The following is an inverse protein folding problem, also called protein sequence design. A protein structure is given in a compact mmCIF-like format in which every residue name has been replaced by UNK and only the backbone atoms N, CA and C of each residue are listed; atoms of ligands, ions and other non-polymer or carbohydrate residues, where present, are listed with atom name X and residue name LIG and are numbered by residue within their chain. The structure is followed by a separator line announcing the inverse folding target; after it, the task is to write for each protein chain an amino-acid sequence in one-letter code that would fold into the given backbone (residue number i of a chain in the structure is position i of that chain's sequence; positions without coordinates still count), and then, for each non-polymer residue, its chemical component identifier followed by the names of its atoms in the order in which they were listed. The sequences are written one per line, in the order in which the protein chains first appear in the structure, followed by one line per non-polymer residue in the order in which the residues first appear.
data_IF_808573066060
#
_entry.id   IF_808573066060
#
_cell.length_a   1.000
_cell.length_b   1.000
_cell.length_c   1.000
_cell.angle_alpha   90.00
_cell.angle_beta   90.00
_cell.angle_gamma   90.00
#
_symmetry.space_group_name_H-M   'P 1'
#
loop_
_entity.id
_entity.type
_entity.pdbx_description
1 polymer ?
#
# COMPACT_ATOMS: atom_id res chain seq x y z
N UNK A 1 52.34 -64.53 -56.41
CA UNK A 1 51.12 -63.71 -56.01
C UNK A 1 51.19 -64.18 -54.48
N UNK A 2 50.84 -63.04 -53.58
CA UNK A 2 50.52 -62.98 -51.88
C UNK A 2 49.58 -63.97 -51.72
N UNK A 3 49.13 -65.43 -51.15
CA UNK A 3 48.41 -66.17 -50.66
C UNK A 3 47.00 -64.98 -49.91
N UNK A 4 45.70 -64.76 -49.92
CA UNK A 4 45.31 -64.27 -49.31
C UNK A 4 44.51 -65.10 -48.43
N UNK A 5 44.81 -65.03 -47.64
CA UNK A 5 44.21 -66.06 -46.42
C UNK A 5 42.77 -64.68 -46.20
N UNK A 6 41.52 -65.61 -46.35
CA UNK A 6 40.35 -64.86 -46.55
C UNK A 6 39.65 -65.57 -44.55
N UNK A 7 39.45 -65.10 -43.78
CA UNK A 7 39.04 -65.26 -42.77
C UNK A 7 37.46 -64.63 -42.47
N UNK A 8 36.43 -65.87 -42.63
CA UNK A 8 35.11 -66.06 -42.28
C UNK A 8 34.60 -65.82 -40.87
N UNK A 9 33.49 -64.96 -40.64
CA UNK A 9 32.80 -65.67 -38.96
C UNK A 9 31.22 -66.08 -39.68
N UNK A 10 30.90 -66.83 -38.40
CA UNK A 10 29.36 -66.99 -38.10
C UNK A 10 28.35 -66.26 -38.64
N UNK A 11 27.87 -65.94 -39.44
CA UNK A 11 26.79 -65.15 -39.81
C UNK A 11 24.97 -65.71 -39.77
N UNK A 12 24.25 -64.12 -39.37
CA UNK A 12 22.83 -65.20 -39.64
C UNK A 12 21.95 -63.68 -39.67
N UNK A 13 21.08 -63.95 -41.51
CA UNK A 13 19.90 -63.09 -41.34
C UNK A 13 18.83 -63.05 -40.54
N UNK A 14 18.33 -64.13 -40.07
CA UNK A 14 16.99 -64.28 -39.13
C UNK A 14 17.17 -63.99 -37.96
N UNK A 15 17.98 -64.94 -37.15
CA UNK A 15 18.64 -64.92 -35.72
C UNK A 15 19.07 -63.94 -35.14
N UNK A 16 18.78 -63.20 -34.24
CA UNK A 16 19.03 -61.87 -33.60
C UNK A 16 20.16 -62.66 -32.99
N UNK A 17 20.48 -63.27 -32.37
CA UNK A 17 21.86 -64.10 -31.83
C UNK A 17 22.41 -65.28 -32.23
N UNK A 18 23.72 -65.24 -31.75
CA UNK A 18 23.90 -66.57 -31.84
C UNK A 18 22.93 -67.67 -31.13
N UNK A 19 22.34 -68.72 -31.64
CA UNK A 19 21.69 -70.07 -30.77
C UNK A 19 22.37 -70.53 -29.88
N UNK A 20 23.85 -70.53 -29.87
CA UNK A 20 24.58 -71.64 -28.76
C UNK A 20 25.94 -70.74 -28.79
N UNK A 21 26.07 -71.27 -27.35
CA UNK A 21 27.74 -70.15 -26.79
C UNK A 21 28.58 -70.44 -28.01
N UNK A 22 29.85 -69.63 -28.35
CA UNK A 22 30.23 -69.38 -29.45
C UNK A 22 31.42 -69.93 -28.65
N UNK A 23 32.65 -71.02 -29.27
CA UNK A 23 34.21 -70.77 -29.28
C UNK A 23 34.36 -69.84 -28.50
N UNK A 24 35.65 -69.90 -27.37
CA UNK A 24 36.49 -68.61 -26.84
C UNK A 24 37.08 -67.94 -28.18
N UNK A 25 37.02 -66.68 -28.50
CA UNK A 25 37.51 -65.94 -29.09
C UNK A 25 36.85 -66.00 -30.83
N UNK A 26 35.60 -66.90 -30.91
CA UNK A 26 34.90 -66.97 -32.04
C UNK A 26 34.16 -66.25 -32.86
N UNK A 27 33.91 -65.37 -33.74
CA UNK A 27 33.11 -64.18 -34.08
C UNK A 27 31.81 -64.72 -34.50
N UNK A 28 31.09 -63.91 -34.15
CA UNK A 28 29.64 -63.70 -35.06
C UNK A 28 29.03 -62.86 -34.91
N UNK A 29 28.01 -62.84 -37.14
CA UNK A 29 27.58 -60.98 -36.61
C UNK A 29 26.11 -61.60 -37.54
N UNK A 30 25.11 -60.87 -36.88
CA UNK A 30 23.75 -60.92 -37.25
C UNK A 30 23.24 -59.96 -37.47
N UNK A 31 22.75 -60.00 -38.83
CA UNK A 31 22.12 -59.16 -40.00
C UNK A 31 20.88 -58.18 -39.33
N UNK A 32 20.13 -59.43 -38.86
CA UNK A 32 19.00 -59.18 -37.95
C UNK A 32 18.81 -58.20 -36.64
N UNK A 33 19.90 -58.30 -35.96
CA UNK A 33 19.97 -57.09 -34.90
C UNK A 33 21.57 -56.46 -35.12
N UNK A 34 21.81 -56.64 -36.13
CA UNK A 34 23.29 -55.46 -36.74
C UNK A 34 24.39 -55.62 -35.77
N UNK A 35 24.57 -56.47 -34.82
CA UNK A 35 25.31 -56.98 -33.59
C UNK A 35 26.79 -57.87 -34.20
N UNK A 36 27.77 -57.37 -34.24
CA UNK A 36 29.18 -58.64 -33.53
C UNK A 36 29.36 -58.76 -32.53
N UNK A 37 29.49 -60.37 -32.10
CA UNK A 37 29.06 -60.96 -31.24
C UNK A 37 31.02 -61.69 -31.01
N UNK A 38 31.32 -62.37 -30.01
CA UNK A 38 32.52 -62.88 -29.76
C UNK A 38 32.14 -64.06 -27.96
N UNK A 39 32.55 -64.94 -28.58
CA UNK A 39 32.53 -66.51 -27.44
C UNK A 39 33.65 -65.63 -26.63
N UNK A 40 33.18 -65.35 -25.09
CA UNK A 40 33.84 -64.72 -24.46
C UNK A 40 34.85 -65.95 -24.31
N UNK A 41 36.18 -65.42 -23.88
CA UNK A 41 37.25 -66.86 -23.07
C UNK A 41 36.97 -67.76 -21.97
N UNK A 42 36.13 -67.51 -20.93
CA UNK A 42 35.27 -68.34 -20.02
C UNK A 42 34.65 -69.77 -21.03
N UNK A 43 34.52 -69.32 -22.05
CA UNK A 43 33.38 -70.10 -23.12
C UNK A 43 32.12 -70.59 -22.68
N UNK A 44 31.44 -69.67 -21.59
CA UNK A 44 30.26 -70.02 -21.04
C UNK A 44 28.83 -68.50 -21.44
N UNK A 45 29.74 -67.78 -22.23
CA UNK A 45 28.62 -66.19 -23.30
C UNK A 45 29.33 -66.12 -24.56
N UNK A 46 28.11 -65.51 -25.09
CA UNK A 46 28.34 -64.71 -25.88
C UNK A 46 28.61 -63.18 -25.61
N UNK A 47 29.25 -62.41 -25.90
CA UNK A 47 29.42 -61.32 -25.82
C UNK A 47 29.06 -60.48 -26.71
N UNK A 48 28.89 -59.13 -27.01
CA UNK A 48 28.81 -58.10 -28.24
C UNK A 48 30.23 -57.18 -28.27
N UNK A 49 30.77 -57.09 -29.35
CA UNK A 49 32.09 -56.42 -29.41
C UNK A 49 31.51 -55.59 -30.05
N UNK A 50 30.63 -55.26 -31.04
CA UNK A 50 29.99 -54.36 -31.38
C UNK A 50 29.08 -54.26 -32.86
N UNK A 51 29.30 -53.97 -33.88
CA UNK A 51 28.56 -53.89 -35.10
C UNK A 51 27.76 -52.28 -35.19
N UNK A 52 27.26 -52.79 -36.74
CA UNK A 52 26.33 -51.15 -36.98
C UNK A 52 25.10 -50.75 -36.09
N UNK A 53 24.60 -51.86 -35.30
CA UNK A 53 23.63 -51.05 -34.54
C UNK A 53 24.48 -49.76 -33.98
N UNK A 54 25.57 -50.02 -33.39
CA UNK A 54 26.32 -48.77 -32.32
C UNK A 54 27.10 -47.92 -33.35
N UNK A 55 27.62 -48.48 -34.36
CA UNK A 55 28.00 -47.19 -35.25
C UNK A 55 27.16 -46.49 -35.52
N UNK A 56 26.08 -46.40 -35.64
CA UNK A 56 24.45 -45.61 -36.51
C UNK A 56 23.71 -45.08 -35.32
N UNK A 57 24.32 -45.79 -33.87
CA UNK A 57 23.73 -44.77 -32.83
C UNK A 57 24.64 -43.54 -32.63
N UNK A 58 26.07 -44.38 -33.02
CA UNK A 58 27.02 -42.53 -32.74
C UNK A 58 27.07 -41.62 -34.42
N UNK A 59 26.59 -41.99 -35.23
CA UNK A 59 26.47 -41.19 -36.60
C UNK A 59 25.32 -40.12 -36.72
N UNK A 60 25.96 -39.25 -36.42
CA UNK A 60 25.35 -37.52 -36.36
C UNK A 60 25.64 -36.87 -37.54
N UNK A 61 24.42 -36.21 -37.99
CA UNK A 61 24.68 -35.09 -39.78
C UNK A 61 24.95 -33.91 -38.38
N UNK A 62 26.09 -33.40 -38.72
CA UNK A 62 26.18 -32.11 -38.17
C UNK A 62 25.13 -31.16 -38.37
N UNK A 63 24.60 -30.98 -37.53
CA UNK A 63 23.86 -29.52 -37.55
C UNK A 63 22.02 -30.35 -37.66
N UNK A 64 21.76 -31.21 -37.26
CA UNK A 64 20.65 -31.85 -37.29
C UNK A 64 20.76 -32.77 -36.18
N UNK A 65 19.73 -33.68 -35.71
CA UNK A 65 19.48 -34.51 -34.97
C UNK A 65 18.72 -35.71 -35.37
N UNK A 66 19.73 -37.13 -35.96
CA UNK A 66 19.11 -37.87 -36.46
C UNK A 66 18.46 -38.72 -35.26
N UNK A 67 17.15 -39.44 -35.49
CA UNK A 67 16.34 -40.12 -35.00
C UNK A 67 17.22 -41.36 -34.24
N UNK A 68 17.35 -41.64 -33.03
CA UNK A 68 17.62 -42.88 -32.75
C UNK A 68 19.29 -42.99 -32.35
N UNK A 69 20.05 -41.44 -32.85
CA UNK A 69 21.09 -41.03 -31.76
C UNK A 69 21.69 -41.30 -30.57
N UNK A 70 22.67 -41.76 -30.08
CA UNK A 70 22.83 -41.68 -28.56
C UNK A 70 23.69 -40.32 -28.82
N UNK A 71 23.02 -40.30 -27.33
CA UNK A 71 23.99 -38.86 -26.46
C UNK A 71 25.32 -39.53 -25.06
N UNK A 72 26.63 -39.42 -25.22
CA UNK A 72 27.64 -40.21 -24.71
C UNK A 72 27.55 -38.91 -23.70
N UNK A 73 27.68 -39.39 -22.43
CA UNK A 73 27.57 -39.00 -21.20
C UNK A 73 29.20 -39.77 -20.11
N UNK A 74 29.92 -38.91 -19.73
CA UNK A 74 31.13 -39.42 -18.72
C UNK A 74 30.99 -40.39 -17.87
N UNK A 75 32.09 -41.03 -16.84
CA UNK A 75 32.00 -41.79 -16.21
C UNK A 75 30.64 -41.70 -14.91
N UNK A 76 30.30 -40.75 -15.09
CA UNK A 76 29.41 -39.96 -13.35
C UNK A 76 27.94 -39.49 -14.01
N UNK A 77 27.66 -40.26 -15.19
CA UNK A 77 26.56 -39.72 -16.06
C UNK A 77 26.38 -38.57 -16.64
N UNK A 78 27.50 -37.86 -16.78
CA UNK A 78 27.17 -36.14 -17.36
C UNK A 78 27.69 -35.84 -18.35
N UNK A 79 27.15 -34.72 -18.91
CA UNK A 79 27.74 -34.10 -20.16
C UNK A 79 28.38 -32.21 -19.68
N UNK A 80 29.45 -32.07 -20.24
CA UNK A 80 29.98 -30.97 -20.04
C UNK A 80 29.00 -29.58 -20.47
N UNK A 81 28.63 -29.73 -21.89
CA UNK A 81 27.56 -28.88 -21.93
C UNK A 81 26.48 -29.86 -23.45
N UNK A 82 25.45 -29.44 -23.12
CA UNK A 82 24.69 -29.41 -24.26
C UNK A 82 24.59 -28.25 -25.15
N UNK A 83 25.00 -27.66 -26.14
CA UNK A 83 24.76 -26.60 -27.37
C UNK A 83 24.08 -27.07 -28.19
N UNK A 84 22.90 -26.41 -28.80
CA UNK A 84 22.16 -26.08 -29.89
C UNK A 84 22.57 -24.66 -30.27
N UNK A 85 21.58 -24.40 -31.44
CA UNK A 85 21.82 -22.99 -32.23
C UNK A 85 21.77 -21.90 -31.04
N UNK A 86 21.52 -21.52 -30.30
CA UNK A 86 21.35 -20.23 -29.23
C UNK A 86 21.32 -20.97 -28.24
N UNK A 87 20.76 -22.12 -27.59
CA UNK A 87 20.51 -22.43 -26.03
C UNK A 87 22.02 -22.90 -25.35
N UNK A 88 22.50 -22.96 -24.42
CA UNK A 88 23.31 -23.73 -23.93
C UNK A 88 22.69 -23.78 -22.38
N UNK A 89 22.97 -25.41 -22.53
CA UNK A 89 23.01 -26.21 -21.17
C UNK A 89 24.04 -26.48 -20.68
N UNK A 90 24.50 -25.83 -19.56
CA UNK A 90 25.69 -25.72 -18.90
C UNK A 90 25.79 -26.30 -17.39
N UNK A 91 26.83 -26.41 -16.67
CA UNK A 91 26.97 -26.59 -15.25
C UNK A 91 26.33 -26.19 -14.67
N UNK A 92 26.00 -24.86 -14.06
CA UNK A 92 24.92 -24.36 -13.39
C UNK A 92 23.94 -23.18 -14.29
N UNK A 93 23.81 -23.49 -15.51
CA UNK A 93 22.59 -22.24 -16.15
C UNK A 93 22.10 -22.66 -17.34
N UNK A 94 21.18 -22.25 -17.75
CA UNK A 94 20.66 -22.65 -18.82
C UNK A 94 20.76 -21.15 -19.72
N UNK A 95 21.34 -20.74 -20.86
CA UNK A 95 21.60 -19.78 -21.42
C UNK A 95 21.34 -19.49 -22.70
N UNK A 96 20.71 -18.86 -23.25
CA UNK A 96 20.49 -18.27 -24.91
C UNK A 96 21.12 -17.13 -25.11
N UNK A 97 21.57 -17.45 -26.43
CA UNK A 97 22.65 -16.28 -27.25
C UNK A 97 21.97 -15.35 -27.71
N UNK A 98 20.70 -15.61 -28.14
CA UNK A 98 19.65 -14.21 -29.10
C UNK A 98 18.38 -14.87 -28.47
N UNK A 99 17.44 -13.69 -28.30
CA UNK A 99 16.06 -14.18 -27.97
C UNK A 99 15.67 -14.57 -26.16
N UNK A 100 14.65 -14.85 -26.14
CA UNK A 100 14.76 -15.40 -24.62
C UNK A 100 14.45 -16.56 -24.40
N UNK A 101 14.28 -17.72 -23.44
CA UNK A 101 14.47 -18.82 -23.35
C UNK A 101 12.90 -19.52 -22.57
N UNK A 102 12.36 -20.01 -23.56
CA UNK A 102 10.90 -20.30 -23.05
C UNK A 102 10.84 -21.63 -22.49
N UNK A 103 10.52 -21.54 -21.32
CA UNK A 103 10.13 -22.40 -20.26
C UNK A 103 8.77 -22.70 -19.81
N UNK A 104 7.90 -24.10 -20.72
CA UNK A 104 6.73 -23.98 -20.78
C UNK A 104 6.34 -24.99 -19.92
N UNK A 105 6.00 -25.15 -18.71
CA UNK A 105 5.23 -26.40 -18.16
C UNK A 105 3.97 -26.73 -18.11
N UNK A 106 3.48 -28.17 -18.27
CA UNK A 106 1.39 -28.51 -18.77
C UNK A 106 1.20 -27.99 -17.30
N UNK A 107 1.49 -27.80 -16.12
CA UNK A 107 0.79 -28.20 -15.03
C UNK A 107 1.47 -26.75 -14.13
N UNK A 108 2.72 -26.97 -12.99
CA UNK A 108 3.31 -26.15 -12.63
C UNK A 108 4.87 -26.17 -13.07
N UNK A 109 5.75 -24.73 -12.93
CA UNK A 109 7.08 -24.78 -13.10
C UNK A 109 7.07 -24.69 -11.41
N UNK A 110 8.03 -25.71 -11.04
CA UNK A 110 8.13 -26.05 -9.24
C UNK A 110 9.55 -25.41 -9.67
N UNK A 111 10.15 -24.30 -8.95
CA UNK A 111 11.33 -24.20 -8.56
C UNK A 111 11.85 -24.40 -6.98
N UNK A 112 12.07 -25.47 -6.83
CA UNK A 112 12.76 -25.51 -5.52
C UNK A 112 13.97 -24.94 -5.47
N UNK A 113 14.02 -23.83 -5.32
CA UNK A 113 15.13 -22.67 -4.69
C UNK A 113 14.67 -21.85 -3.45
N UNK A 114 16.53 -21.69 -2.79
CA UNK A 114 16.03 -20.84 -1.44
C UNK A 114 15.50 -19.29 -2.22
N UNK A 115 15.64 -18.89 -3.31
CA UNK A 115 15.86 -17.57 -3.53
C UNK A 115 15.51 -17.86 -4.95
N UNK A 116 14.77 -16.52 -5.68
CA UNK A 116 14.91 -16.45 -7.24
C UNK A 116 15.53 -15.23 -7.13
N UNK A 117 16.85 -15.26 -8.03
CA UNK A 117 17.60 -13.77 -8.00
C UNK A 117 17.41 -13.36 -9.94
N UNK A 118 17.21 -11.63 -9.25
CA UNK A 118 16.97 -10.87 -10.78
C UNK A 118 17.86 -9.85 -10.18
N UNK A 119 18.67 -9.82 -9.78
CA UNK A 119 19.66 -8.75 -9.33
C UNK A 119 20.47 -7.80 -10.32
N UNK A 120 20.71 -8.93 -11.46
CA UNK A 120 22.13 -8.67 -12.33
C UNK A 120 21.39 -7.81 -13.51
N UNK A 121 20.42 -7.99 -13.85
CA UNK A 121 19.18 -6.74 -15.18
C UNK A 121 18.48 -6.37 -14.34
N UNK A 122 17.45 -5.45 -15.20
CA UNK A 122 16.84 -5.02 -15.32
C UNK A 122 15.75 -5.85 -15.61
N UNK A 123 14.58 -6.28 -14.76
CA UNK A 123 13.72 -7.50 -14.90
C UNK A 123 12.49 -6.66 -14.95
N UNK A 124 11.41 -7.58 -15.80
CA UNK A 124 10.56 -6.98 -16.17
C UNK A 124 9.16 -8.20 -15.70
N UNK A 125 8.46 -8.14 -14.77
CA UNK A 125 7.50 -9.40 -14.73
C UNK A 125 6.14 -8.83 -14.93
N UNK A 126 6.03 -9.74 -16.37
CA UNK A 126 4.38 -9.62 -16.90
C UNK A 126 3.76 -10.45 -16.77
N UNK A 127 2.69 -9.76 -16.28
CA UNK A 127 0.84 -10.48 -16.08
C UNK A 127 -0.04 -10.49 -17.08
N UNK A 128 -0.71 -11.99 -17.48
CA UNK A 128 -2.30 -11.51 -17.83
C UNK A 128 -2.56 -10.31 -18.09
N UNK A 129 -2.91 -9.93 -19.11
CA UNK A 129 -3.92 -9.11 -19.28
C UNK A 129 -5.32 -9.46 -19.48
N UNK A 130 -6.06 -8.65 -18.87
CA UNK A 130 -7.49 -9.04 -19.13
C UNK A 130 -7.69 -10.02 -17.97
N UNK A 131 -7.49 -10.53 -16.74
CA UNK A 131 -7.43 -11.52 -15.94
C UNK A 131 -7.44 -10.95 -14.64
N UNK A 132 -8.85 -11.14 -13.32
CA UNK A 132 -9.01 -11.39 -12.33
C UNK A 132 -7.87 -11.70 -11.22
N UNK A 133 -6.96 -12.33 -11.95
CA UNK A 133 -5.82 -13.07 -11.11
C UNK A 133 -4.23 -13.31 -12.19
N UNK A 134 -4.30 -12.19 -12.65
CA UNK A 134 -2.44 -11.67 -13.84
C UNK A 134 -1.76 -12.73 -12.72
N UNK A 135 -1.70 -12.62 -11.58
CA UNK A 135 -0.70 -12.63 -10.56
C UNK A 135 -1.39 -12.83 -9.65
N UNK A 136 -1.04 -14.04 -8.84
CA UNK A 136 -1.28 -14.34 -7.07
C UNK A 136 0.01 -14.60 -6.30
N UNK A 137 0.26 -14.07 -5.12
CA UNK A 137 1.12 -14.98 -4.33
C UNK A 137 -0.04 -15.16 -3.02
N UNK A 138 0.09 -16.67 -3.01
CA UNK A 138 -0.54 -17.42 -1.96
C UNK A 138 -0.25 -18.49 -1.14
N UNK A 139 -0.46 -18.67 0.09
CA UNK A 139 -0.31 -20.27 0.19
C UNK A 139 -1.21 -21.29 -0.42
N UNK A 140 -1.33 -22.24 0.45
CA UNK A 140 -2.63 -23.61 0.00
C UNK A 140 -4.08 -22.56 0.08
N UNK A 141 -3.47 -22.45 1.26
CA UNK A 141 -4.73 -21.75 1.73
C UNK A 141 -5.34 -20.59 1.83
N UNK A 142 -4.52 -19.69 1.40
CA UNK A 142 -4.58 -18.07 1.61
C UNK A 142 -4.39 -17.58 0.71
N UNK A 143 -4.80 -16.04 -0.02
CA UNK A 143 -4.06 -15.53 -1.24
C UNK A 143 -3.68 -13.77 -0.39
N UNK A 144 -2.69 -12.94 -0.70
CA UNK A 144 -2.35 -12.18 -0.12
C UNK A 144 -2.09 -10.94 -0.98
N UNK A 145 -1.60 -11.11 -2.16
CA UNK A 145 -1.16 -9.91 -3.05
C UNK A 145 -1.92 -11.14 -4.36
N UNK A 146 -3.12 -10.38 -5.05
CA UNK A 146 -3.70 -10.59 -6.68
C UNK A 146 -3.51 -9.36 -7.47
N UNK A 147 -2.86 -9.33 -8.71
CA UNK A 147 -2.98 -8.58 -9.57
C UNK A 147 -4.10 -8.67 -10.40
N UNK A 148 -5.26 -8.03 -10.53
CA UNK A 148 -6.44 -7.91 -11.11
C UNK A 148 -6.32 -6.68 -12.15
N UNK A 149 -6.51 -7.06 -13.13
CA UNK A 149 -6.22 -6.64 -14.70
C UNK A 149 -7.75 -6.47 -15.76
N UNK A 150 -8.90 -6.98 -15.17
CA UNK A 150 -10.01 -7.47 -16.34
C UNK A 150 -10.66 -6.12 -16.70
N UNK A 151 -11.04 -5.25 -16.58
CA UNK A 151 -11.45 -3.88 -16.60
C UNK A 151 -10.85 -2.81 -15.91
N UNK A 152 -11.42 -1.67 -16.51
CA UNK A 152 -11.18 -0.40 -15.81
C UNK A 152 -11.09 -0.23 -14.34
N UNK A 153 -11.77 -0.57 -13.89
CA UNK A 153 -11.05 -1.05 -12.27
C UNK A 153 -10.14 -1.88 -11.86
N UNK A 154 -9.12 -2.07 -12.22
CA UNK A 154 -7.79 -2.32 -12.47
C UNK A 154 -7.18 -2.17 -11.11
N UNK A 155 -6.07 -3.15 -10.40
CA UNK A 155 -6.09 -2.70 -8.90
C UNK A 155 -4.83 -4.26 -8.62
N UNK A 156 -4.52 -3.66 -7.58
CA UNK A 156 -3.41 -4.28 -6.35
C UNK A 156 -4.19 -4.82 -5.38
N UNK A 157 -4.61 -5.93 -5.18
CA UNK A 157 -5.37 -6.33 -4.06
C UNK A 157 -4.65 -7.03 -2.96
N UNK A 158 -4.44 -6.48 -1.90
CA UNK A 158 -4.16 -7.15 -0.36
C UNK A 158 -5.21 -7.68 0.27
N UNK A 159 -5.28 -9.24 0.31
CA UNK A 159 -5.93 -9.96 0.65
C UNK A 159 -5.81 -10.49 2.73
N UNK A 160 -4.58 -9.50 3.18
CA UNK A 160 -4.82 -9.29 4.53
C UNK A 160 -4.22 -8.08 5.06
N UNK A 161 -4.16 -7.98 5.81
CA UNK A 161 -3.45 -6.55 6.78
C UNK A 161 -1.69 -6.32 6.08
N UNK A 162 -1.66 -4.61 5.35
CA UNK A 162 -0.29 -4.25 5.18
C UNK A 162 -0.15 -3.68 6.54
N UNK A 163 1.66 -3.86 6.62
CA UNK A 163 2.23 -3.22 7.25
C UNK A 163 3.37 -2.76 6.95
N UNK A 164 3.60 -1.24 6.66
CA UNK A 164 4.74 0.00 6.53
C UNK A 164 5.55 -0.19 7.58
N UNK A 165 6.65 -0.42 7.41
CA UNK A 165 7.41 0.31 8.97
C UNK A 165 7.87 1.54 8.08
N UNK A 166 7.62 2.28 6.93
CA UNK A 166 8.84 3.62 6.74
C UNK A 166 6.91 4.38 6.65
N UNK A 167 7.76 5.58 5.42
CA UNK A 167 6.84 6.21 5.39
C UNK A 167 6.14 6.42 4.29
N UNK A 168 5.07 6.14 3.77
CA UNK A 168 4.29 6.06 2.63
C UNK A 168 3.30 7.24 2.02
N UNK A 169 3.89 7.24 0.98
CA UNK A 169 3.96 8.29 -0.14
C UNK A 169 3.38 8.18 -0.93
N UNK A 170 2.07 8.93 -0.96
CA UNK A 170 0.93 8.64 -2.24
C UNK A 170 0.90 9.48 -2.67
N UNK A 171 0.81 10.00 -3.94
CA UNK A 171 1.35 10.89 -5.14
C UNK A 171 -0.53 11.48 -5.37
N UNK A 172 -1.43 10.61 -5.18
CA UNK A 172 -3.08 10.81 -5.62
C UNK A 172 -3.89 11.20 -3.93
N UNK A 173 -5.37 10.50 -4.42
CA UNK A 173 -6.04 10.51 -3.28
C UNK A 173 -5.82 9.46 -2.56
N UNK A 174 -6.16 9.32 -1.10
CA UNK A 174 -6.48 8.08 -0.33
C UNK A 174 -7.60 8.57 0.09
N UNK A 175 -8.68 7.00 -0.21
CA UNK A 175 -9.80 6.83 -0.29
C UNK A 175 -9.85 5.98 0.68
N UNK A 176 -10.48 6.18 2.38
CA UNK A 176 -10.65 5.56 3.21
C UNK A 176 -12.03 5.03 3.69
N UNK A 177 -12.77 4.00 3.35
CA UNK A 177 -13.95 3.68 3.42
C UNK A 177 -14.21 3.41 4.84
N UNK A 178 -13.29 3.04 5.71
CA UNK A 178 -13.19 2.58 7.55
C UNK A 178 -12.95 4.20 7.90
N UNK A 179 -12.91 3.54 9.64
CA UNK A 179 -12.47 5.02 10.17
C UNK A 179 -10.91 5.15 10.18
N UNK A 180 -10.54 6.02 10.48
CA UNK A 180 -8.84 6.29 10.04
C UNK A 180 -8.74 6.55 11.77
N UNK A 181 -7.86 5.48 12.44
CA UNK A 181 -7.38 6.15 13.81
C UNK A 181 -5.50 6.71 13.61
N UNK A 182 -5.50 7.61 14.05
CA UNK A 182 -4.49 8.48 13.95
C UNK A 182 -3.74 8.37 15.70
N UNK A 183 -4.48 7.66 16.55
CA UNK A 183 -4.13 7.79 18.11
C UNK A 183 -3.01 7.59 18.71
N UNK A 184 -1.75 7.03 17.58
CA UNK A 184 -0.54 6.37 18.56
C UNK A 184 0.18 8.01 17.84
N UNK A 185 -0.44 8.36 16.91
CA UNK A 185 0.86 9.63 16.44
C UNK A 185 0.27 11.15 16.31
N UNK A 186 1.25 12.35 16.82
CA UNK A 186 0.85 13.48 16.72
C UNK A 186 0.49 14.15 15.34
N UNK A 187 -0.76 14.10 15.24
CA UNK A 187 -1.06 14.84 13.63
C UNK A 187 -0.80 15.97 13.54
N UNK A 188 0.41 16.45 13.23
CA UNK A 188 0.56 18.23 13.40
C UNK A 188 0.12 19.05 12.07
N UNK A 189 -0.46 18.29 10.87
CA UNK A 189 0.03 18.93 9.35
C UNK A 189 -2.06 18.46 9.17
N UNK A 190 -2.67 18.46 9.69
CA UNK A 190 -3.88 18.11 8.99
C UNK A 190 -4.04 19.65 8.64
N UNK A 191 -4.70 19.48 7.39
CA UNK A 191 -4.98 20.54 6.58
C UNK A 191 -6.87 19.68 6.06
N UNK A 192 -7.54 20.68 6.09
CA UNK A 192 -8.87 20.48 6.08
C UNK A 192 -9.44 21.82 4.98
N UNK A 193 -9.17 21.60 3.93
CA UNK A 193 -9.73 22.62 2.88
C UNK A 193 -11.23 22.92 2.36
N UNK A 194 -11.55 21.47 3.26
CA UNK A 194 -13.22 21.43 2.90
C UNK A 194 -13.87 20.07 3.62
N UNK A 195 -14.95 19.77 3.94
CA UNK A 195 -15.64 18.49 4.12
C UNK A 195 -16.30 18.48 6.01
N UNK A 196 -16.41 17.70 6.77
CA UNK A 196 -16.71 17.67 7.38
C UNK A 196 -16.33 16.48 8.89
N UNK A 197 -16.21 16.92 9.82
CA UNK A 197 -15.65 16.16 10.98
C UNK A 197 -17.33 15.53 12.07
N UNK A 198 -17.05 14.75 11.90
CA UNK A 198 -18.85 14.01 12.71
C UNK A 198 -19.96 14.60 12.23
N UNK A 199 -19.98 14.68 10.97
CA UNK A 199 -20.56 15.22 10.18
C UNK A 199 -21.38 17.00 9.98
N UNK A 200 -20.32 17.30 10.80
CA UNK A 200 -20.18 18.93 11.43
C UNK A 200 -19.29 19.37 10.19
N UNK A 201 -19.22 20.17 9.06
CA UNK A 201 -18.71 20.59 8.04
C UNK A 201 -18.08 21.93 8.09
N UNK A 202 -16.45 21.63 8.30
CA UNK A 202 -15.24 22.54 8.78
C UNK A 202 -14.76 22.40 7.30
N UNK A 203 -13.87 23.69 7.60
CA UNK A 203 -13.22 24.45 6.34
C UNK A 203 -13.59 24.82 4.91
N UNK A 204 -15.35 24.50 4.52
CA UNK A 204 -15.39 24.69 3.48
C UNK A 204 -15.79 25.66 2.84
N UNK A 205 -15.43 26.23 1.93
CA UNK A 205 -15.52 27.01 0.63
C UNK A 205 -16.61 28.01 0.59
N UNK A 206 -17.41 27.64 1.63
CA UNK A 206 -18.56 28.98 1.37
C UNK A 206 -18.84 28.47 2.88
N UNK A 207 -18.93 29.66 4.27
CA UNK A 207 -18.82 29.48 5.18
C UNK A 207 -19.90 28.64 6.07
N UNK A 208 -19.90 27.49 6.90
CA UNK A 208 -20.73 26.21 7.60
C UNK A 208 -20.62 25.98 9.12
N UNK A 209 -21.71 25.83 9.94
CA UNK A 209 -21.59 26.06 11.22
C UNK A 209 -20.33 24.88 11.49
N UNK A 210 -19.73 25.51 12.47
CA UNK A 210 -18.87 24.24 13.05
C UNK A 210 -19.52 23.71 14.69
N UNK A 211 -20.06 22.42 14.75
CA UNK A 211 -20.50 22.52 16.07
C UNK A 211 -19.56 21.96 17.16
N UNK A 212 -19.25 22.81 18.30
CA UNK A 212 -17.96 22.37 19.33
C UNK A 212 -18.86 22.48 20.29
N UNK A 213 -18.22 21.16 21.14
CA UNK A 213 -18.85 20.98 22.90
C UNK A 213 -18.23 22.14 23.52
N UNK A 214 -17.16 22.07 23.66
CA UNK A 214 -16.33 23.48 23.55
C UNK A 214 -15.32 23.68 22.56
N UNK A 215 -14.98 25.02 22.65
CA UNK A 215 -14.39 25.63 21.60
C UNK A 215 -13.12 26.90 22.66
N UNK A 216 -11.73 26.14 22.91
CA UNK A 216 -10.95 26.99 23.16
C UNK A 216 -9.93 27.78 22.73
N UNK A 217 -9.99 29.28 22.29
CA UNK A 217 -8.73 29.82 21.67
C UNK A 217 -7.72 30.14 22.62
N UNK A 218 -6.51 30.08 23.11
CA UNK A 218 -5.69 30.53 24.05
C UNK A 218 -5.06 32.18 23.57
N UNK A 219 -5.78 32.28 21.95
CA UNK A 219 -4.84 33.98 21.93
C UNK A 219 -6.66 34.66 21.59
N UNK A 220 -6.49 35.69 20.78
CA UNK A 220 -7.93 36.48 20.00
C UNK A 220 -8.24 35.55 19.39
N UNK A 221 -9.85 35.57 19.48
CA UNK A 221 -10.81 34.99 19.06
C UNK A 221 -11.62 35.93 18.08
N UNK A 222 -11.55 36.37 16.63
CA UNK A 222 -12.34 36.96 15.72
C UNK A 222 -13.34 36.14 15.40
N UNK A 223 -14.83 37.24 16.03
CA UNK A 223 -16.05 36.93 15.40
C UNK A 223 -16.04 38.22 14.38
N UNK A 224 -16.41 37.71 12.70
CA UNK A 224 -16.05 38.90 11.66
C UNK A 224 -17.74 39.31 11.66
N UNK A 225 -19.18 38.55 12.14
CA UNK A 225 -20.44 38.62 12.26
C UNK A 225 -20.88 39.17 13.67
N UNK A 226 -21.95 38.59 13.72
CA UNK A 226 -23.05 38.67 15.25
C UNK A 226 -22.70 37.39 15.91
N UNK A 227 -22.25 37.86 17.31
CA UNK A 227 -22.27 36.73 17.95
C UNK A 227 -23.42 36.78 18.96
N UNK A 228 -24.41 35.84 18.92
CA UNK A 228 -25.31 35.43 20.04
C UNK A 228 -24.57 34.65 21.11
N UNK A 229 -24.75 34.54 22.71
CA UNK A 229 -24.35 33.93 23.43
C UNK A 229 -25.50 33.44 24.19
N UNK A 230 -25.71 32.16 23.98
CA UNK A 230 -27.33 31.76 24.95
C UNK A 230 -27.19 31.26 26.24
N UNK A 231 -26.14 31.70 26.57
CA UNK A 231 -26.02 31.89 28.35
C UNK A 231 -25.39 33.18 28.86
N UNK A 232 -24.45 32.93 30.04
CA UNK A 232 -23.54 34.25 30.36
C UNK A 232 -22.76 34.35 29.44
N UNK A 233 -22.26 35.91 29.20
CA UNK A 233 -21.03 36.02 28.69
C UNK A 233 -20.09 36.63 29.60
N UNK A 234 -19.14 35.87 29.85
CA UNK A 234 -18.15 36.30 31.05
C UNK A 234 -16.89 37.41 30.73
N UNK A 235 -16.63 38.60 30.63
CA UNK A 235 -15.83 39.48 30.52
C UNK A 235 -15.43 39.43 31.76
N UNK A 236 -13.58 39.13 31.53
CA UNK A 236 -12.41 39.04 33.16
C UNK A 236 -11.90 40.81 32.98
N UNK A 237 -11.48 41.03 31.63
CA UNK A 237 -11.51 42.38 31.08
C UNK A 237 -12.45 43.56 31.19
N UNK A 238 -11.91 44.57 30.37
CA UNK A 238 -12.69 45.46 29.85
C UNK A 238 -14.13 45.22 28.46
N UNK A 239 -15.42 45.67 28.71
CA UNK A 239 -16.42 45.66 27.64
C UNK A 239 -16.13 47.13 26.91
N UNK A 240 -15.66 46.93 25.56
CA UNK A 240 -16.19 48.28 24.85
C UNK A 240 -16.94 47.88 24.07
N UNK A 241 -17.98 48.68 23.77
CA UNK A 241 -19.48 48.51 22.97
C UNK A 241 -19.31 50.00 21.62
N UNK A 242 -18.70 49.63 20.39
CA UNK A 242 -18.23 50.79 19.49
C UNK A 242 -19.34 52.08 19.11
N UNK A 243 -20.49 51.69 19.25
CA UNK A 243 -21.94 52.24 18.79
C UNK A 243 -22.53 52.75 20.48
N UNK A 244 -22.76 51.38 21.01
CA UNK A 244 -23.79 51.64 22.10
C UNK A 244 -24.06 50.07 22.71
N UNK A 245 -24.76 49.76 23.95
CA UNK A 245 -25.23 48.99 24.83
C UNK A 245 -26.68 49.08 24.67
N UNK A 246 -27.50 47.84 24.21
CA UNK A 246 -28.76 48.43 24.58
C UNK A 246 -29.53 47.04 25.34
N UNK A 247 -30.25 47.88 26.61
CA UNK A 247 -30.95 47.27 27.55
C UNK A 247 -31.92 47.76 27.56
N UNK A 248 -33.45 46.51 27.37
CA UNK A 248 -34.77 46.59 27.03
C UNK A 248 -35.62 47.05 28.42
N UNK A 249 -36.85 47.04 28.20
CA UNK A 249 -37.96 47.41 29.97
C UNK A 249 -37.56 46.43 30.29
N UNK A 250 -37.26 46.21 31.69
CA UNK A 250 -36.74 45.25 32.64
C UNK A 250 -35.07 44.93 32.82
N UNK A 251 -34.72 45.15 31.77
CA UNK A 251 -32.63 44.77 31.84
C UNK A 251 -32.37 45.44 32.79
N UNK A 252 -31.26 44.92 33.71
CA UNK A 252 -30.70 45.58 34.88
C UNK A 252 -29.58 45.61 34.46
N UNK A 253 -28.60 46.63 34.89
CA UNK A 253 -27.03 46.95 34.95
C UNK A 253 -26.72 46.47 36.25
N UNK A 254 -26.36 45.76 37.01
CA UNK A 254 -25.93 45.68 38.34
C UNK A 254 -24.25 46.09 38.30
N UNK A 255 -24.34 46.93 39.31
CA UNK A 255 -23.16 47.26 40.03
C UNK A 255 -22.77 46.93 41.36
N UNK A 256 -21.85 46.61 41.71
CA UNK A 256 -21.31 46.02 42.74
C UNK A 256 -21.29 45.07 43.39
N UNK A 257 -20.64 44.17 44.10
CA UNK A 257 -21.02 42.80 44.36
C UNK A 257 -22.32 42.54 45.31
N UNK A 258 -23.34 41.83 44.97
CA UNK A 258 -24.52 41.35 45.42
C UNK A 258 -25.40 42.60 45.35
N UNK A 259 -25.29 43.01 44.14
CA UNK A 259 -26.74 44.16 43.44
C UNK A 259 -26.72 45.53 44.45
N UNK A 260 -25.80 45.54 44.44
CA UNK A 260 -25.86 47.51 45.42
C UNK A 260 -26.33 48.37 44.67
N UNK A 261 -25.69 48.78 43.37
CA UNK A 261 -26.41 49.49 42.52
C UNK A 261 -27.02 49.06 41.12
N UNK A 262 -28.32 49.00 40.74
CA UNK A 262 -28.84 49.10 39.57
C UNK A 262 -29.42 50.41 38.83
N UNK A 263 -29.07 50.08 37.47
CA UNK A 263 -29.48 51.02 36.26
C UNK A 263 -30.79 50.21 35.75
N UNK A 264 -31.90 50.66 35.33
CA UNK A 264 -33.00 50.13 34.43
C UNK A 264 -33.95 50.80 34.33
N UNK A 265 -34.96 50.04 33.09
CA UNK A 265 -35.94 50.92 32.75
C UNK A 265 -37.29 49.63 32.54
N UNK A 266 -38.26 50.68 33.41
CA UNK A 266 -39.43 49.62 34.31
C UNK A 266 -40.63 49.59 32.92
N UNK A 267 -39.96 50.24 31.79
CA UNK A 267 -41.21 50.58 30.73
C UNK A 267 -41.72 52.04 30.65
N UNK A 268 -41.69 52.47 31.64
CA UNK A 268 -41.82 53.63 31.55
C UNK A 268 -41.14 55.33 32.21
N UNK A 269 -40.20 54.63 33.23
CA UNK A 269 -39.28 55.19 33.77
C UNK A 269 -38.26 54.76 34.00
N UNK A 270 -37.08 55.63 34.04
CA UNK A 270 -35.72 55.17 34.07
C UNK A 270 -35.23 55.11 35.84
N UNK A 271 -34.43 54.51 36.28
CA UNK A 271 -33.98 54.47 37.65
C UNK A 271 -32.39 54.45 37.84
N UNK A 272 -32.04 55.42 38.18
CA UNK A 272 -30.75 54.76 39.15
C UNK A 272 -30.99 54.86 40.38
N UNK A 273 -31.12 53.25 41.27
CA UNK A 273 -31.66 52.81 42.34
C UNK A 273 -30.21 51.96 42.68
N UNK A 274 -30.00 52.93 44.16
CA UNK A 274 -29.33 52.56 45.32
C UNK A 274 -30.06 51.82 45.99
N UNK A 275 -29.63 50.17 46.73
CA UNK A 275 -29.84 49.39 47.38
C UNK A 275 -29.36 49.96 49.21
N UNK A 276 -27.89 49.99 48.98
CA UNK A 276 -27.00 50.17 50.46
C UNK A 276 -26.33 51.52 50.13
N UNK A 277 -25.61 51.91 51.36
CA UNK A 277 -25.39 53.39 51.48
C UNK A 277 -25.71 54.35 50.82
N UNK A 278 -25.11 55.10 50.73
CA UNK A 278 -25.65 56.15 50.54
C UNK A 278 -25.55 56.84 48.46
N UNK A 279 -26.48 56.96 47.81
CA UNK A 279 -26.27 57.10 45.72
C UNK A 279 -25.32 58.86 46.29
N UNK A 280 -24.13 58.64 45.77
CA UNK A 280 -22.99 60.03 45.44
C UNK A 280 -23.27 59.61 44.32
N UNK A 281 -23.73 61.16 44.27
CA UNK A 281 -23.38 61.90 42.06
C UNK A 281 -22.27 63.06 42.77
N UNK A 282 -21.28 63.10 42.23
CA UNK A 282 -20.29 63.72 42.05
C UNK A 282 -19.28 63.93 41.28
N UNK A 283 -18.99 65.06 40.93
CA UNK A 283 -17.25 64.72 39.91
C UNK A 283 -16.05 64.73 40.92
N UNK A 284 -15.03 64.03 40.24
CA UNK A 284 -14.21 63.35 40.76
C UNK A 284 -13.06 65.19 41.13
N UNK A 285 -13.46 66.31 40.54
CA UNK A 285 -12.53 67.53 40.53
C UNK A 285 -13.71 68.03 40.87
N UNK A 286 -12.89 68.97 42.48
CA UNK A 286 -13.66 69.94 43.28
C UNK A 286 -13.74 71.02 42.20
N UNK A 287 -14.58 72.02 42.15
CA UNK A 287 -15.42 73.19 41.41
C UNK A 287 -16.05 72.75 40.51
N UNK A 288 -16.25 71.43 39.71
CA UNK A 288 -16.96 70.89 38.55
C UNK A 288 -18.42 71.27 39.28
N UNK A 289 -19.57 72.15 38.44
CA UNK A 289 -21.03 71.75 38.98
C UNK A 289 -21.15 70.34 38.90
N UNK A 290 -22.49 69.58 39.66
CA UNK A 290 -23.40 69.02 38.97
C UNK A 290 -24.61 69.33 37.98
N UNK A 291 -24.73 69.24 37.18
CA UNK A 291 -26.37 69.94 36.75
C UNK A 291 -27.19 68.78 36.57
N UNK A 292 -28.51 69.23 37.37
CA UNK A 292 -29.79 67.84 37.33
C UNK A 292 -30.80 68.52 36.15
N UNK A 293 -31.73 68.24 35.62
CA UNK A 293 -32.43 68.74 34.51
C UNK A 293 -32.31 69.02 33.37
N UNK A 294 -33.17 69.93 32.50
CA UNK A 294 -33.48 69.92 31.36
C UNK A 294 -32.70 72.18 31.09
N UNK A 295 -32.86 72.53 30.05
CA UNK A 295 -32.79 73.79 30.00
C UNK A 295 -33.89 75.11 30.14
N UNK A 296 -35.02 73.85 30.56
CA UNK A 296 -36.26 74.67 30.39
C UNK A 296 -37.36 73.95 30.85
N UNK A 297 -37.13 72.51 31.77
CA UNK A 297 -38.04 71.71 32.69
C UNK A 297 -37.75 71.94 34.13
N UNK A 298 -38.88 71.50 34.88
CA UNK A 298 -39.21 71.92 36.35
C UNK A 298 -37.71 70.92 36.77
N UNK A 299 -37.11 71.22 37.68
CA UNK A 299 -36.30 69.89 38.37
C UNK A 299 -37.42 69.89 39.86
N UNK A 300 -37.97 68.45 40.21
CA UNK A 300 -38.88 68.42 40.89
C UNK A 300 -38.56 67.36 42.06
N UNK A 301 -38.07 68.12 43.30
CA UNK A 301 -37.33 66.78 44.52
C UNK A 301 -38.85 66.97 45.26
N UNK A 302 -39.08 65.42 45.33
CA UNK A 302 -40.32 65.01 46.02
C UNK A 302 -40.05 64.42 47.77
N UNK A 303 -39.08 65.03 47.98
CA UNK A 303 -38.82 65.14 49.54
C UNK A 303 -37.97 66.24 50.09
N UNK A 304 -37.76 66.02 51.15
CA UNK A 304 -36.96 67.24 52.17
C UNK A 304 -35.06 67.32 51.19
N UNK A 305 -34.71 68.58 50.86
CA UNK A 305 -33.80 68.81 50.22
C UNK A 305 -32.91 69.66 51.13
N UNK A 306 -32.04 69.23 51.74
CA UNK A 306 -30.99 69.86 52.58
C UNK A 306 -29.84 70.15 51.89
N UNK A 307 -29.48 71.18 52.19
CA UNK A 307 -27.80 71.96 51.50
C UNK A 307 -27.21 72.09 52.14
N UNK A 308 -25.69 71.77 51.65
CA UNK A 308 -24.51 72.59 52.88
C UNK A 308 -23.66 72.59 52.04
N UNK A 309 -23.18 73.80 51.57
CA UNK A 309 -22.22 74.53 50.98
C UNK A 309 -20.74 74.25 51.63
#
# INVERSE_FOLDING_TARGET
MATINTIKIKRSSSAAAPGSVLSAGELAYSENSSKLYYGNIAGNANLILGGKLYTDMLDQTAGTLTASSAILVDSNSKIDALKTSNLTIGANAITSGSGDVDIVAAANLDIDAGTIDLTTQATQLKVIDNSATGLTIATADHTYITIDSQNSAERILFSKNVEFDGVVNIDGSIDLDGVSDFGGYATTNINIDSGAIDGTPIGANSASTGAFSTLAASGVSTLSGNTTVGGTLGVTGVATFTTHAVFGDSDIIKIGAGTDMQLYHDGTNSYIANATGALKLATETSGIAVTIGHTTSETTVADNLTTTG
#
